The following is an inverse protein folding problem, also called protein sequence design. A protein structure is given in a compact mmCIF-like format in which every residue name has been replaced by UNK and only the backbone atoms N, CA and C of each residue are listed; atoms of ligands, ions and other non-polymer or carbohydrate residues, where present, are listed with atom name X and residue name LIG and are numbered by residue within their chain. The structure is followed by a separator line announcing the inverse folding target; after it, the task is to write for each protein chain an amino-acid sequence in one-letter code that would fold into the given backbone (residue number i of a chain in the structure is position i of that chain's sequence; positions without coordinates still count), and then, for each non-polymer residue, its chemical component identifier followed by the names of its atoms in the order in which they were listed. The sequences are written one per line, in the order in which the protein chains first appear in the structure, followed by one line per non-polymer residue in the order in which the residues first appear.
data_IF_330945070122
#
_entry.id   IF_330945070122
#
_cell.length_a   1.000
_cell.length_b   1.000
_cell.length_c   1.000
_cell.angle_alpha   90.00
_cell.angle_beta   90.00
_cell.angle_gamma   90.00
#
_symmetry.space_group_name_H-M   'P 1'
#
loop_
_entity.id
_entity.type
_entity.pdbx_description
1 polymer ?
#
# COMPACT_ATOMS: atom_id res chain seq x y z
N UNK A 1 -10.11 -10.03 2.28
CA UNK A 1 -11.16 -8.78 3.00
C UNK A 1 -11.46 -7.91 1.14
N UNK A 2 -12.75 -7.04 1.60
CA UNK A 2 -12.83 -5.90 0.55
C UNK A 2 -12.09 -4.81 0.04
N UNK A 3 -11.28 -5.19 -1.11
CA UNK A 3 -10.26 -3.88 -1.32
C UNK A 3 -11.13 -2.66 -1.03
N UNK A 4 -12.13 -2.56 -1.31
CA UNK A 4 -12.72 -1.17 -1.02
C UNK A 4 -12.24 -0.54 1.02
N UNK A 5 -12.10 -1.21 1.51
CA UNK A 5 -11.66 -0.51 3.03
C UNK A 5 -9.57 0.13 2.29
N UNK A 6 -9.36 -1.12 1.71
CA UNK A 6 -7.82 -0.15 1.16
C UNK A 6 -7.99 0.97 0.13
N UNK A 7 -9.18 1.23 -0.71
CA UNK A 7 -9.09 2.01 -1.76
C UNK A 7 -9.90 3.72 -0.93
N UNK A 8 -9.69 3.86 0.42
CA UNK A 8 -10.01 4.60 1.58
C UNK A 8 -8.72 5.47 1.64
N UNK A 9 -7.58 4.57 0.90
CA UNK A 9 -6.06 4.95 1.42
C UNK A 9 -5.67 5.57 0.39
N UNK A 10 -5.85 5.23 -0.65
CA UNK A 10 -5.59 6.06 -2.43
C UNK A 10 -5.86 7.95 -2.16
N UNK A 11 -4.51 8.07 -2.42
CA UNK A 11 -4.13 9.68 -2.69
C UNK A 11 -2.98 9.94 -1.16
N UNK A 12 -3.24 9.10 -0.53
CA UNK A 12 -2.50 9.26 0.84
C UNK A 12 -1.42 8.56 1.07
N UNK A 13 -0.62 9.18 1.61
CA UNK A 13 1.07 8.50 1.81
C UNK A 13 1.09 7.83 3.13
N UNK A 14 1.09 6.56 2.63
CA UNK A 14 1.14 5.13 3.74
C UNK A 14 2.50 4.45 3.72
N UNK A 15 2.62 3.86 5.16
CA UNK A 15 3.36 2.54 5.10
C UNK A 15 2.41 1.53 5.29
N UNK A 16 3.23 0.68 4.09
CA UNK A 16 2.53 -0.79 3.69
C UNK A 16 3.34 -2.01 4.38
N UNK A 17 2.76 -2.97 4.71
CA UNK A 17 3.71 -3.80 5.40
C UNK A 17 3.18 -5.12 5.08
N UNK A 18 4.05 -6.18 4.70
CA UNK A 18 3.63 -7.16 3.80
C UNK A 18 4.38 -8.35 5.34
N UNK A 19 4.62 -7.99 6.61
CA UNK A 19 4.70 -8.74 7.73
C UNK A 19 6.16 -8.16 8.20
N UNK A 20 6.49 -9.08 9.19
CA UNK A 20 7.41 -9.21 10.14
C UNK A 20 8.92 -9.42 9.52
N UNK A 21 8.80 -10.74 8.59
CA UNK A 21 9.82 -10.62 7.99
C UNK A 21 9.83 -10.31 6.40
N UNK A 22 8.57 -9.33 5.94
CA UNK A 22 8.49 -8.87 4.68
C UNK A 22 8.89 -7.58 4.44
N UNK A 23 8.40 -7.09 3.34
CA UNK A 23 8.83 -5.41 2.84
C UNK A 23 8.07 -4.44 3.29
N UNK A 24 8.72 -3.51 3.96
CA UNK A 24 8.17 -1.93 4.27
C UNK A 24 8.33 -0.87 3.11
N UNK A 25 6.83 -0.92 2.17
CA UNK A 25 6.91 0.13 0.95
C UNK A 25 6.11 1.58 1.82
N UNK A 26 6.82 2.35 1.45
CA UNK A 26 6.69 3.64 1.90
C UNK A 26 6.37 4.36 0.97
N UNK A 27 5.10 5.19 0.06
CA UNK A 27 4.69 6.00 -0.92
C UNK A 27 3.37 5.97 -0.98
N UNK A 28 2.76 6.99 -1.82
CA UNK A 28 1.05 7.56 -1.96
C UNK A 28 0.82 6.33 -2.84
N UNK A 29 -0.24 6.25 -2.21
CA UNK A 29 -1.35 5.11 -2.89
C UNK A 29 -2.16 5.89 -3.91
N UNK A 30 -1.66 5.22 -5.50
CA UNK A 30 -2.22 5.94 -6.60
C UNK A 30 -3.58 5.40 -7.01
N UNK A 31 -3.37 3.86 -7.31
CA UNK A 31 -4.97 3.02 -7.07
C UNK A 31 -4.66 1.54 -6.53
N UNK A 32 -5.77 1.02 -6.69
CA UNK A 32 -6.03 -0.16 -5.65
C UNK A 32 -7.23 -1.10 -6.92
N UNK A 33 -6.68 -2.25 -7.28
CA UNK A 33 -7.03 -3.60 -8.25
C UNK A 33 -7.42 -4.58 -8.57
N UNK A 34 -8.11 -5.15 -7.93
CA UNK A 34 -8.20 -6.40 -7.84
C UNK A 34 -7.44 -6.55 -6.43
N UNK A 35 -6.20 -7.53 -6.55
CA UNK A 35 -5.23 -7.55 -5.59
C UNK A 35 -3.75 -7.03 -5.69
N UNK A 36 -4.02 -6.02 -6.47
CA UNK A 36 -3.10 -5.69 -6.58
C UNK A 36 -2.89 -3.77 -6.26
N UNK A 37 -1.74 -3.12 -5.46
CA UNK A 37 -1.92 -1.86 -4.46
C UNK A 37 -0.85 -1.38 -5.70
N UNK A 38 -0.73 0.06 -6.32
CA UNK A 38 -0.36 0.68 -6.92
C UNK A 38 0.44 1.72 -5.73
N UNK A 39 2.05 2.15 -5.87
CA UNK A 39 2.42 3.07 -4.98
C UNK A 39 3.25 3.87 -5.53
N UNK A 40 3.14 5.08 -5.51
CA UNK A 40 4.03 5.67 -6.02
C UNK A 40 5.12 6.31 -4.81
N UNK A 41 6.53 5.79 -4.57
CA UNK A 41 7.65 5.99 -4.48
C UNK A 41 8.18 6.81 -4.51
N UNK A 42 9.59 6.69 -3.74
CA UNK A 42 10.81 8.05 -4.43
C UNK A 42 11.43 7.35 -5.55
N UNK A 43 11.30 6.03 -6.03
CA UNK A 43 12.05 4.94 -6.35
C UNK A 43 11.42 4.60 -7.92
N UNK A 44 10.10 5.37 -7.97
CA UNK A 44 9.40 5.05 -8.81
C UNK A 44 8.18 4.48 -8.47
N UNK A 45 7.02 3.55 -9.07
CA UNK A 45 5.96 2.92 -8.91
C UNK A 45 6.13 1.72 -8.79
N UNK A 46 5.75 1.10 -7.70
CA UNK A 46 5.94 -0.16 -7.19
C UNK A 46 4.48 -0.57 -6.86
N UNK A 47 4.15 -2.12 -7.84
CA UNK A 47 3.05 -2.93 -7.23
C UNK A 47 3.33 -3.76 -5.94
N UNK A 48 2.22 -3.65 -5.42
CA UNK A 48 1.95 -4.46 -4.06
C UNK A 48 0.89 -5.30 -3.64
N UNK A 49 1.17 -6.73 -3.76
CA UNK A 49 -0.14 -7.62 -3.87
C UNK A 49 -0.57 -7.29 -2.09
N UNK A 50 -1.68 -7.16 -2.44
CA UNK A 50 -2.89 -6.72 -1.42
C UNK A 50 -2.94 -8.27 -0.23
N UNK A 51 -3.03 -9.36 -1.03
CA UNK A 51 -3.21 -10.31 -0.24
C UNK A 51 -1.87 -10.97 0.76
N UNK A 52 -0.70 -10.38 0.60
CA UNK A 52 0.16 -10.16 1.44
C UNK A 52 0.62 -9.13 2.27
N UNK A 53 -0.61 -8.19 2.30
CA UNK A 53 -0.67 -7.14 2.99
C UNK A 53 -0.75 -7.19 4.64
N UNK A 54 -0.38 -7.02 5.13
CA UNK A 54 -0.43 -7.19 7.08
C UNK A 54 -0.91 -5.80 7.51
N UNK A 55 -0.44 -4.79 7.15
CA UNK A 55 -1.03 -3.43 7.38
C UNK A 55 -0.49 -2.48 6.72
N UNK A 56 -1.82 -1.40 6.52
CA UNK A 56 -1.46 0.33 5.95
C UNK A 56 -1.36 0.91 7.25
N UNK A 57 -0.54 1.99 7.23
CA UNK A 57 -1.26 3.26 8.03
C UNK A 57 -0.61 4.36 7.22
N UNK A 58 -1.24 5.14 7.58
CA UNK A 58 -0.94 6.39 7.29
C UNK A 58 -0.17 7.33 7.67
N UNK A 59 1.32 7.80 6.53
CA UNK A 59 2.30 8.18 7.09
C UNK A 59 2.46 9.48 7.77
N UNK A 60 1.84 9.80 8.82
CA UNK A 60 2.06 11.40 9.83
C UNK A 60 3.54 11.95 9.44
N UNK A 61 3.18 12.73 8.89
CA UNK A 61 4.48 13.71 9.25
C UNK A 61 4.87 14.27 11.02
#
# INVERSE_FOLDING_TARGET
MSNEIIKKYIGKNCIISTGTFGINVVGKIISVEENWIEVETKKGNELINAEFVQSIKIKSN
#
